data_IF_938075762577
#
_entry.id   IF_938075762577
#
_cell.length_a   1.000
_cell.length_b   1.000
_cell.length_c   1.000
_cell.angle_alpha   90.00
_cell.angle_beta   90.00
_cell.angle_gamma   90.00
#
_symmetry.space_group_name_H-M   'P 1'
#
loop_
_entity.id
_entity.type
_entity.pdbx_description
1 polymer ?
#
# COMPACT_ATOMS: atom_id res chain seq x y z
N UNK A 1 4.14 29.97 -39.28
CA UNK A 1 5.79 30.28 -39.31
C UNK A 1 6.71 29.01 -38.88
N UNK A 2 6.25 28.30 -37.66
CA UNK A 2 7.25 27.29 -37.25
C UNK A 2 7.08 26.17 -38.42
N UNK A 3 5.95 26.03 -39.00
CA UNK A 3 5.72 25.18 -39.94
C UNK A 3 7.14 24.85 -41.28
N UNK A 4 7.86 26.15 -40.98
CA UNK A 4 9.34 26.18 -42.07
C UNK A 4 10.08 25.60 -41.46
N UNK A 5 10.28 25.61 -40.07
CA UNK A 5 11.66 24.53 -39.83
C UNK A 5 11.30 23.08 -39.43
N UNK A 6 9.57 22.85 -38.83
CA UNK A 6 9.42 21.29 -39.03
C UNK A 6 9.34 20.58 -40.14
N UNK A 7 9.57 21.55 -41.28
CA UNK A 7 9.30 21.02 -43.13
C UNK A 7 10.60 21.12 -43.57
N UNK A 8 11.91 21.58 -42.52
CA UNK A 8 13.34 21.58 -43.29
C UNK A 8 13.60 20.22 -43.07
N UNK A 9 14.32 19.67 -44.87
CA UNK A 9 15.16 18.38 -44.40
C UNK A 9 16.24 18.43 -43.66
N UNK A 10 16.64 19.84 -42.90
CA UNK A 10 17.31 19.11 -41.63
C UNK A 10 16.88 19.44 -40.65
N UNK A 11 15.71 19.38 -40.14
CA UNK A 11 15.26 20.30 -38.83
C UNK A 11 15.65 19.68 -37.13
N UNK A 12 16.35 18.20 -37.81
CA UNK A 12 16.85 18.05 -36.51
C UNK A 12 18.04 18.40 -35.84
N UNK A 13 18.72 18.67 -36.84
CA UNK A 13 20.14 19.23 -36.83
C UNK A 13 20.20 20.82 -36.38
N UNK A 14 18.84 21.60 -36.60
CA UNK A 14 18.13 22.85 -36.91
C UNK A 14 18.05 22.79 -35.11
N UNK A 15 17.18 22.29 -34.89
CA UNK A 15 16.97 22.29 -33.23
C UNK A 15 18.02 21.63 -32.05
N UNK A 16 18.70 20.60 -33.16
CA UNK A 16 20.06 20.32 -32.00
C UNK A 16 20.96 21.64 -32.00
N UNK A 17 21.64 22.15 -32.75
CA UNK A 17 22.24 23.46 -32.23
C UNK A 17 21.74 24.72 -31.81
N UNK A 18 20.08 25.00 -31.89
CA UNK A 18 19.22 25.94 -30.87
C UNK A 18 19.53 25.17 -29.72
N UNK A 19 19.77 23.86 -29.56
CA UNK A 19 19.41 23.20 -27.87
C UNK A 19 21.00 23.18 -27.37
N UNK A 20 21.99 22.96 -28.06
CA UNK A 20 23.40 23.23 -27.98
C UNK A 20 23.99 24.69 -27.23
N UNK A 21 23.02 25.85 -27.70
CA UNK A 21 23.35 27.03 -27.40
C UNK A 21 23.95 28.14 -28.51
N UNK A 22 23.67 27.62 -29.88
CA UNK A 22 24.29 28.01 -30.49
C UNK A 22 23.18 29.37 -30.84
N UNK A 23 23.74 31.04 -31.02
CA UNK A 23 22.93 31.95 -31.45
C UNK A 23 22.48 31.88 -33.00
N UNK A 24 21.54 32.43 -32.88
CA UNK A 24 20.27 32.12 -33.99
C UNK A 24 21.00 32.75 -35.60
N UNK A 25 22.13 33.57 -35.32
CA UNK A 25 22.75 34.11 -35.98
C UNK A 25 23.72 33.28 -36.95
N UNK A 26 24.41 32.31 -35.81
CA UNK A 26 25.00 31.40 -35.95
C UNK A 26 24.20 30.42 -37.29
N UNK A 27 23.03 30.01 -36.83
CA UNK A 27 22.23 28.51 -37.41
C UNK A 27 21.81 29.50 -38.76
N UNK A 28 21.53 30.77 -38.84
CA UNK A 28 20.86 31.44 -40.10
C UNK A 28 22.06 31.12 -40.92
N UNK A 29 23.48 31.64 -40.50
CA UNK A 29 24.89 31.85 -41.33
C UNK A 29 25.22 30.52 -41.59
N UNK A 30 25.24 29.14 -40.61
CA UNK A 30 25.21 27.96 -41.42
C UNK A 30 24.25 27.16 -42.30
N UNK A 31 22.84 27.64 -42.28
CA UNK A 31 22.21 27.46 -43.16
C UNK A 31 22.69 27.87 -44.57
N UNK A 32 23.11 29.41 -44.56
CA UNK A 32 23.08 29.82 -45.99
C UNK A 32 24.47 29.46 -46.42
N UNK A 33 25.21 28.86 -45.61
CA UNK A 33 26.71 28.45 -45.96
C UNK A 33 26.34 26.87 -46.60
N UNK A 34 25.55 26.02 -45.56
CA UNK A 34 25.28 24.78 -46.61
C UNK A 34 24.38 24.35 -47.98
N UNK A 35 23.68 25.68 -47.95
CA UNK A 35 22.44 25.98 -49.59
C UNK A 35 22.99 27.13 -49.63
N UNK A 36 23.59 27.14 -50.29
CA UNK A 36 24.15 28.79 -51.08
C UNK A 36 23.45 28.54 -52.26
N UNK A 37 22.90 27.32 -53.49
CA UNK A 37 21.97 27.78 -54.06
C UNK A 37 20.73 28.03 -53.58
N UNK A 38 20.09 27.18 -53.00
CA UNK A 38 18.78 26.96 -52.50
C UNK A 38 18.34 27.79 -51.49
N UNK A 39 18.33 28.76 -51.87
CA UNK A 39 17.13 30.37 -51.03
C UNK A 39 15.92 29.75 -49.84
N UNK A 40 15.29 28.99 -50.36
CA UNK A 40 13.75 28.59 -49.98
C UNK A 40 14.11 27.48 -48.67
N UNK A 41 15.57 26.94 -48.45
CA UNK A 41 16.09 26.37 -47.10
C UNK A 41 16.94 27.33 -46.43
N UNK A 42 16.64 27.96 -46.59
CA UNK A 42 17.41 29.33 -45.75
C UNK A 42 15.87 29.98 -45.19
N UNK A 43 16.42 30.05 -43.80
CA UNK A 43 15.68 30.40 -42.34
C UNK A 43 15.93 31.71 -42.02
N UNK A 44 14.81 32.43 -42.11
CA UNK A 44 15.52 33.92 -41.78
C UNK A 44 15.55 33.87 -39.87
N UNK A 45 16.53 34.79 -39.11
CA UNK A 45 17.01 35.18 -37.80
C UNK A 45 15.47 35.28 -37.07
N UNK A 46 14.20 35.89 -37.83
CA UNK A 46 13.29 36.48 -36.96
C UNK A 46 12.54 35.35 -36.67
N UNK A 47 12.27 33.89 -37.71
CA UNK A 47 11.67 32.41 -37.37
C UNK A 47 12.13 31.61 -36.56
N UNK A 48 13.95 31.67 -36.91
CA UNK A 48 14.64 30.81 -35.51
C UNK A 48 14.11 31.85 -34.11
N UNK A 49 14.28 32.36 -33.91
CA UNK A 49 14.09 33.25 -32.97
C UNK A 49 12.84 33.01 -32.04
N UNK A 50 11.87 33.58 -33.07
CA UNK A 50 10.42 32.68 -32.59
C UNK A 50 10.47 31.74 -32.13
N UNK A 51 10.78 30.74 -32.68
CA UNK A 51 11.18 29.45 -32.69
C UNK A 51 11.55 28.54 -31.63
N UNK A 52 13.02 28.96 -31.31
CA UNK A 52 13.25 29.06 -30.02
C UNK A 52 12.68 29.47 -29.00
N UNK A 53 11.80 30.84 -28.67
CA UNK A 53 11.44 30.79 -27.83
C UNK A 53 9.92 30.78 -27.39
N UNK A 54 9.36 29.89 -28.28
CA UNK A 54 7.85 29.40 -28.56
C UNK A 54 7.92 27.87 -27.71
N UNK A 55 9.07 26.80 -28.46
CA UNK A 55 8.98 25.83 -28.33
C UNK A 55 10.22 25.35 -27.92
N UNK A 56 11.32 25.58 -27.87
CA UNK A 56 12.71 25.51 -27.33
C UNK A 56 12.87 26.28 -25.72
N UNK A 57 12.07 26.14 -25.32
CA UNK A 57 11.63 26.98 -24.33
C UNK A 57 11.85 26.42 -22.86
N UNK A 58 13.13 25.29 -23.26
CA UNK A 58 13.08 24.03 -22.10
C UNK A 58 14.08 24.42 -20.95
N UNK A 59 14.35 25.80 -20.79
CA UNK A 59 15.27 26.19 -19.45
C UNK A 59 14.63 26.34 -18.44
N UNK A 60 13.11 26.11 -18.85
CA UNK A 60 12.40 26.32 -17.12
C UNK A 60 11.97 25.27 -17.16
N UNK A 61 11.24 23.99 -18.06
CA UNK A 61 10.96 22.80 -17.19
C UNK A 61 11.95 21.92 -17.58
N UNK A 62 13.00 21.79 -18.00
CA UNK A 62 14.28 20.72 -18.19
C UNK A 62 15.16 20.96 -16.90
N UNK A 63 15.42 22.48 -16.32
CA UNK A 63 16.22 22.61 -14.83
C UNK A 63 15.32 22.38 -13.77
N UNK A 64 13.97 22.61 -14.34
CA UNK A 64 13.20 22.04 -12.73
C UNK A 64 13.32 20.17 -13.06
N UNK A 65 12.60 19.59 -13.78
CA UNK A 65 13.31 18.50 -13.68
C UNK A 65 14.48 17.80 -13.32
N UNK A 66 15.58 18.90 -13.57
CA UNK A 66 17.21 18.08 -12.95
C UNK A 66 16.83 18.32 -11.88
N UNK A 67 16.24 19.14 -11.23
CA UNK A 67 16.65 19.95 -9.98
C UNK A 67 16.02 18.79 -9.20
N UNK A 68 14.87 18.86 -9.45
CA UNK A 68 13.64 17.89 -8.47
C UNK A 68 14.33 16.43 -8.86
N UNK A 69 14.91 16.04 -10.17
CA UNK A 69 15.63 14.13 -9.60
C UNK A 69 16.68 14.60 -8.98
N UNK A 70 17.23 15.81 -8.40
CA UNK A 70 18.71 16.05 -8.12
C UNK A 70 18.25 15.95 -6.26
N UNK A 71 17.28 16.61 -6.22
CA UNK A 71 16.59 16.36 -4.71
C UNK A 71 15.79 15.34 -4.77
N UNK A 72 15.69 14.44 -5.47
CA UNK A 72 14.91 12.54 -5.23
C UNK A 72 16.52 12.04 -4.66
N UNK A 73 17.29 12.09 -5.97
CA UNK A 73 18.44 11.47 -5.13
C UNK A 73 19.28 11.29 -3.98
N UNK A 74 19.34 13.17 -3.82
CA UNK A 74 20.03 13.80 -2.64
C UNK A 74 19.24 12.94 -1.42
N UNK A 75 17.76 12.83 -1.44
CA UNK A 75 16.94 12.54 -0.09
C UNK A 75 16.86 11.20 -0.29
N UNK A 76 17.46 10.57 -1.04
CA UNK A 76 17.33 8.62 -1.03
C UNK A 76 18.72 8.60 -0.57
N UNK A 77 19.88 9.17 -0.66
CA UNK A 77 21.49 9.51 -0.41
C UNK A 77 20.96 9.55 0.99
N UNK A 78 20.44 10.91 1.47
CA UNK A 78 20.46 11.59 3.31
C UNK A 78 20.31 10.13 3.51
N UNK A 79 18.16 9.62 3.50
CA UNK A 79 17.81 8.12 4.16
C UNK A 79 18.39 7.44 4.00
N UNK A 80 19.14 7.24 3.16
CA UNK A 80 20.45 5.72 3.27
C UNK A 80 21.17 5.89 4.33
N UNK A 81 21.69 7.07 4.40
CA UNK A 81 22.76 7.30 5.22
C UNK A 81 22.21 7.42 6.82
N UNK A 82 21.10 8.21 6.66
CA UNK A 82 20.49 7.98 7.94
C UNK A 82 19.80 7.19 8.71
N UNK A 83 19.72 5.41 7.59
CA UNK A 83 19.83 4.09 7.78
C UNK A 83 20.67 3.81 8.22
N UNK A 84 21.73 3.99 8.03
CA UNK A 84 23.61 3.54 8.22
C UNK A 84 23.26 3.85 9.86
N UNK A 85 23.17 5.07 9.79
CA UNK A 85 23.61 5.57 11.07
C UNK A 85 22.64 5.07 12.41
N UNK A 86 21.25 4.93 11.96
CA UNK A 86 20.73 4.31 13.12
C UNK A 86 20.99 2.72 13.11
N UNK A 87 20.87 2.07 12.50
CA UNK A 87 21.94 0.68 11.92
C UNK A 87 22.91 -0.07 12.86
N UNK A 88 23.54 1.60 13.00
CA UNK A 88 25.19 1.33 13.34
C UNK A 88 24.81 2.05 14.99
N UNK A 89 23.99 2.40 15.58
CA UNK A 89 23.56 3.05 16.89
C UNK A 89 23.56 1.72 17.70
N UNK A 90 23.83 1.91 18.79
CA UNK A 90 24.38 1.26 20.23
C UNK A 90 22.68 0.62 20.58
N UNK A 91 22.00 1.93 20.67
CA UNK A 91 20.53 1.18 20.86
C UNK A 91 19.36 0.52 19.81
N UNK A 92 19.72 0.45 18.54
CA UNK A 92 19.46 0.11 17.62
C UNK A 92 20.14 -1.75 17.64
N UNK A 93 20.93 -1.99 18.06
CA UNK A 93 21.90 -3.49 18.10
C UNK A 93 22.01 -3.77 19.23
N UNK A 94 21.00 -3.12 20.35
CA UNK A 94 20.76 -3.76 21.68
C UNK A 94 19.43 -4.18 22.04
N UNK A 95 18.46 -3.52 20.49
CA UNK A 95 17.41 -3.92 20.36
C UNK A 95 17.12 -4.76 19.41
N UNK A 96 18.30 -5.27 18.47
CA UNK A 96 18.60 -6.45 17.71
C UNK A 96 18.90 -7.48 18.98
N UNK A 97 19.82 -7.54 19.91
CA UNK A 97 19.86 -8.44 20.98
C UNK A 97 18.46 -8.73 21.70
N UNK A 98 18.14 -8.33 22.18
CA UNK A 98 16.90 -8.30 23.09
C UNK A 98 15.95 -9.14 22.29
N UNK A 99 16.25 -8.95 21.16
CA UNK A 99 14.33 -9.55 20.23
C UNK A 99 15.14 -11.24 20.11
N UNK A 100 16.38 -11.23 19.71
CA UNK A 100 17.15 -12.45 19.38
C UNK A 100 17.31 -13.01 20.50
N UNK A 101 17.44 -13.15 21.78
CA UNK A 101 17.15 -13.54 23.35
C UNK A 101 15.88 -13.67 23.78
N UNK A 102 15.11 -12.97 23.38
CA UNK A 102 13.17 -13.45 23.76
C UNK A 102 13.17 -14.63 22.65
N UNK A 103 13.54 -14.41 21.81
CA UNK A 103 13.41 -15.67 20.38
C UNK A 103 14.05 -16.74 20.73
N UNK A 104 14.80 -16.65 21.59
CA UNK A 104 15.74 -18.08 21.97
C UNK A 104 15.19 -18.48 22.81
N UNK A 105 14.69 -17.60 23.79
CA UNK A 105 13.91 -18.00 25.31
C UNK A 105 12.63 -18.75 25.19
N UNK A 106 11.37 -18.14 24.24
CA UNK A 106 10.91 -18.60 23.34
C UNK A 106 11.64 -20.40 23.25
N UNK A 107 12.17 -20.76 21.90
CA UNK A 107 12.52 -21.89 21.53
C UNK A 107 12.89 -22.63 22.68
N UNK A 108 13.56 -22.62 23.68
CA UNK A 108 13.92 -23.42 24.41
C UNK A 108 12.68 -23.36 25.58
N UNK A 109 11.01 -23.18 25.65
CA UNK A 109 10.61 -22.87 26.39
C UNK A 109 9.60 -24.03 25.63
N UNK A 110 9.44 -23.41 24.34
CA UNK A 110 9.01 -25.05 23.67
C UNK A 110 9.41 -26.28 23.85
N UNK A 111 10.86 -26.37 23.77
CA UNK A 111 11.45 -27.66 23.97
C UNK A 111 11.56 -27.90 25.16
N UNK A 112 11.08 -27.40 26.11
CA UNK A 112 10.85 -28.01 27.69
C UNK A 112 9.90 -28.46 27.31
N UNK A 113 8.68 -27.88 27.04
CA UNK A 113 7.17 -28.28 26.85
C UNK A 113 7.42 -29.46 26.38
N UNK A 114 7.82 -29.89 24.69
CA UNK A 114 7.78 -30.67 23.90
C UNK A 114 8.06 -32.05 24.87
N UNK A 115 9.70 -31.51 25.62
CA UNK A 115 9.77 -32.70 26.27
C UNK A 115 8.87 -33.26 27.58
N UNK A 116 8.68 -32.55 27.98
CA UNK A 116 7.47 -32.65 29.13
C UNK A 116 6.03 -33.38 28.68
N UNK A 117 5.48 -32.98 27.47
CA UNK A 117 4.47 -33.75 26.71
C UNK A 117 4.68 -35.20 26.16
N UNK A 118 6.30 -35.07 25.82
CA UNK A 118 6.37 -36.75 25.02
C UNK A 118 6.56 -37.38 26.66
N UNK A 119 6.70 -36.96 27.77
CA UNK A 119 7.19 -38.11 28.82
C UNK A 119 5.71 -38.51 29.50
N UNK A 120 4.84 -37.48 29.07
CA UNK A 120 3.93 -37.63 29.67
C UNK A 120 2.84 -38.74 28.64
N UNK A 121 3.41 -39.01 27.46
CA UNK A 121 2.69 -39.65 26.42
C UNK A 121 3.14 -41.38 26.49
N UNK A 122 4.58 -41.16 26.64
CA UNK A 122 5.44 -42.18 26.91
C UNK A 122 4.94 -43.04 28.66
N UNK A 123 4.44 -42.25 29.50
CA UNK A 123 4.07 -43.05 30.62
C UNK A 123 2.75 -43.33 30.30
N UNK A 124 2.25 -42.77 29.79
CA UNK A 124 0.45 -43.25 29.44
C UNK A 124 0.38 -44.44 28.41
N UNK A 125 1.01 -44.23 27.26
CA UNK A 125 1.62 -45.41 26.24
C UNK A 125 1.68 -46.65 27.24
N UNK A 126 2.52 -46.52 27.96
CA UNK A 126 3.19 -47.67 29.09
C UNK A 126 1.77 -48.50 29.88
N UNK A 127 1.43 -47.19 30.41
CA UNK A 127 -0.02 -47.96 31.16
C UNK A 127 -1.19 -48.43 30.07
N UNK A 128 -0.94 -48.11 29.07
CA UNK A 128 -2.43 -48.72 28.28
C UNK A 128 -1.80 -49.98 27.70
N UNK A 129 -0.28 -50.23 27.43
CA UNK A 129 0.27 -51.73 27.07
C UNK A 129 0.05 -52.60 28.55
N UNK A 130 0.08 -52.27 29.97
CA UNK A 130 0.02 -52.86 30.69
C UNK A 130 -1.68 -53.09 31.64
N UNK A 131 -1.97 -53.08 29.95
CA UNK A 131 -3.78 -52.86 30.78
C UNK A 131 -4.41 -51.84 30.40
N UNK A 132 -4.46 -50.64 30.40
CA UNK A 132 -4.84 -49.37 31.20
C UNK A 132 -6.50 -49.33 30.62
N UNK A 133 -7.43 -48.36 31.32
CA UNK A 133 -8.22 -48.62 31.41
C UNK A 133 -9.27 -46.72 30.12
N UNK A 134 -10.16 -47.64 29.66
CA UNK A 134 -11.10 -46.22 28.68
C UNK A 134 -10.53 -44.87 29.40
N UNK A 135 -10.08 -44.60 30.12
CA UNK A 135 -10.08 -43.44 31.13
C UNK A 135 -8.39 -42.39 30.98
N UNK A 136 -7.35 -43.95 30.85
CA UNK A 136 -6.13 -43.68 30.38
C UNK A 136 -5.94 -43.29 28.93
N UNK A 137 -7.28 -43.92 27.89
CA UNK A 137 -7.03 -44.00 26.62
C UNK A 137 -7.22 -42.52 26.40
N UNK A 138 -8.21 -41.73 26.83
CA UNK A 138 -8.73 -40.58 26.69
C UNK A 138 -7.96 -39.62 27.09
N UNK A 139 -7.16 -39.49 28.36
CA UNK A 139 -5.94 -38.98 28.66
C UNK A 139 -4.80 -39.09 27.78
N UNK A 140 -4.63 -40.06 27.36
CA UNK A 140 -3.34 -40.66 26.14
C UNK A 140 -3.21 -39.86 25.12
N UNK A 141 -4.76 -39.99 24.35
CA UNK A 141 -5.29 -39.00 23.75
C UNK A 141 -5.13 -37.46 23.49
N UNK A 142 -5.21 -37.18 24.62
CA UNK A 142 -5.53 -35.51 24.63
C UNK A 142 -4.03 -35.22 24.90
N UNK A 143 -3.06 -36.01 25.58
CA UNK A 143 -2.20 -35.36 25.15
C UNK A 143 -0.92 -35.42 23.93
N UNK A 144 -1.69 -36.34 22.86
CA UNK A 144 -1.03 -36.85 21.57
C UNK A 144 -1.77 -35.35 20.71
N UNK A 145 -3.04 -35.00 21.01
CA UNK A 145 -3.66 -33.67 20.77
C UNK A 145 -3.06 -32.23 20.72
N UNK A 146 -2.11 -32.52 22.38
CA UNK A 146 -1.98 -30.99 22.94
C UNK A 146 -0.19 -31.54 22.10
N UNK A 147 0.79 -32.18 21.91
CA UNK A 147 1.29 -32.21 20.89
C UNK A 147 1.07 -32.08 19.48
N UNK A 148 0.20 -32.24 18.75
CA UNK A 148 0.31 -32.22 17.08
C UNK A 148 0.02 -30.26 18.01
N UNK A 149 -0.72 -29.85 18.17
CA UNK A 149 -1.21 -28.33 18.70
C UNK A 149 0.49 -27.67 18.63
N UNK A 150 0.99 -28.00 19.87
CA UNK A 150 2.18 -27.33 19.90
C UNK A 150 3.16 -27.84 18.58
N UNK A 151 3.51 -28.70 18.11
CA UNK A 151 3.95 -29.09 17.12
C UNK A 151 3.58 -27.75 15.28
N UNK A 152 2.13 -27.45 15.77
CA UNK A 152 1.68 -26.42 14.80
C UNK A 152 1.88 -24.97 15.11
N UNK A 153 2.01 -25.08 16.52
CA UNK A 153 2.53 -23.55 16.53
C UNK A 153 4.12 -23.46 16.81
N UNK A 154 4.80 -24.03 16.68
CA UNK A 154 6.13 -24.39 16.70
C UNK A 154 6.62 -24.25 15.38
N UNK A 155 5.44 -24.96 14.30
CA UNK A 155 5.99 -24.67 12.61
C UNK A 155 5.50 -23.25 12.53
N UNK A 156 4.61 -22.44 13.08
CA UNK A 156 3.97 -21.15 12.72
C UNK A 156 5.42 -20.40 13.49
N UNK A 157 5.40 -20.14 14.51
CA UNK A 157 6.50 -19.36 15.15
C UNK A 157 7.98 -19.48 14.08
N UNK A 158 8.74 -20.63 13.72
CA UNK A 158 9.88 -21.15 12.96
C UNK A 158 9.92 -20.39 11.61
N UNK A 159 8.52 -21.12 10.84
CA UNK A 159 8.64 -20.72 9.55
C UNK A 159 8.40 -19.33 9.06
N UNK A 160 7.99 -18.85 10.17
CA UNK A 160 7.73 -17.23 9.69
C UNK A 160 6.21 -17.36 9.10
N UNK A 161 5.18 -18.53 9.23
CA UNK A 161 3.91 -18.41 8.98
C UNK A 161 3.28 -17.81 10.07
N UNK A 162 3.60 -16.61 10.37
CA UNK A 162 2.71 -15.80 10.50
C UNK A 162 1.60 -15.89 9.78
N UNK A 163 0.16 -16.22 10.30
CA UNK A 163 -1.20 -16.38 9.88
C UNK A 163 -0.79 -14.86 8.93
N UNK A 164 -0.73 -14.88 7.75
CA UNK A 164 -1.12 -13.65 6.80
C UNK A 164 -2.01 -12.73 7.44
N UNK A 165 -1.44 -11.82 7.93
CA UNK A 165 -2.64 -10.69 8.66
C UNK A 165 -2.92 -10.60 7.44
N UNK A 166 -3.74 -10.73 7.15
CA UNK A 166 -4.67 -10.13 5.92
C UNK A 166 -4.71 -8.75 7.08
N UNK A 167 -3.70 -8.51 6.44
CA UNK A 167 -4.50 -6.27 6.81
C UNK A 167 -5.51 -6.96 5.45
N UNK A 168 -7.06 -6.47 5.82
CA UNK A 168 -7.82 -6.31 5.62
C UNK A 168 -7.95 -4.51 5.55
N UNK A 169 -6.69 -4.65 4.59
CA UNK A 169 -7.21 -3.22 3.89
C UNK A 169 -9.04 -3.17 3.13
N UNK A 170 -9.54 -3.30 4.03
CA UNK A 170 -11.64 -3.44 3.67
C UNK A 170 -11.13 -1.68 3.31
N UNK A 171 -11.36 -2.03 2.01
CA UNK A 171 -11.45 -1.10 1.18
C UNK A 171 -12.86 -0.61 1.89
N UNK A 172 -13.54 0.91 2.47
CA UNK A 172 -14.80 1.68 2.97
C UNK A 172 -15.73 1.32 1.49
N UNK A 173 -15.23 1.72 0.37
CA UNK A 173 -15.91 1.42 -0.56
C UNK A 173 -16.81 0.17 -0.73
N UNK A 174 -16.13 -0.86 -0.59
CA UNK A 174 -16.44 -2.15 -0.68
C UNK A 174 -17.65 -2.85 0.70
N UNK A 175 -17.59 -2.21 1.78
CA UNK A 175 -18.00 -2.28 2.63
C UNK A 175 -19.07 -1.79 2.54
N UNK A 176 -19.09 -0.32 2.35
CA UNK A 176 -20.56 0.70 1.88
C UNK A 176 -21.04 0.03 0.70
N UNK A 177 -20.75 -0.57 -0.22
CA UNK A 177 -21.46 -1.77 -1.39
C UNK A 177 -22.41 -3.18 -0.60
N UNK A 178 -21.22 -3.35 -0.20
CA UNK A 178 -22.07 -4.57 0.70
C UNK A 178 -23.40 -4.18 1.51
N UNK A 179 -23.54 -2.78 2.12
CA UNK A 179 -24.30 -2.88 2.77
C UNK A 179 -25.27 -2.50 2.08
N UNK A 180 -24.99 -1.38 0.84
CA UNK A 180 -26.33 -1.28 0.41
C UNK A 180 -27.29 -2.36 -0.88
N UNK A 181 -26.04 -3.03 -1.13
CA UNK A 181 -27.04 -4.61 -1.66
C UNK A 181 -27.95 -4.83 -0.49
N UNK A 182 -27.24 -5.07 0.85
CA UNK A 182 -28.29 -5.82 1.66
C UNK A 182 -29.57 -4.71 2.03
N UNK A 183 -29.40 -3.25 2.16
CA UNK A 183 -30.08 -2.74 2.35
C UNK A 183 -31.31 -2.68 1.23
N UNK A 184 -31.18 -2.68 -0.37
CA UNK A 184 -32.02 -2.82 -1.17
C UNK A 184 -32.44 -4.41 -1.32
N UNK A 185 -31.84 -5.66 -1.12
CA UNK A 185 -32.03 -7.08 -0.68
C UNK A 185 -33.44 -7.22 0.38
N UNK A 186 -33.67 -6.07 1.69
CA UNK A 186 -34.39 -6.34 2.90
C UNK A 186 -35.51 -5.07 2.51
N UNK A 187 -35.16 -4.73 1.28
CA UNK A 187 -36.43 -3.27 1.11
C UNK A 187 -37.05 -4.06 -0.22
N UNK A 188 -36.85 -5.07 -1.10
CA UNK A 188 -37.54 -5.96 -1.66
C UNK A 188 -38.09 -7.10 -1.12
N UNK A 189 -37.57 -7.40 -0.12
CA UNK A 189 -38.64 -8.39 0.82
C UNK A 189 -39.92 -7.86 1.39
N UNK A 190 -39.30 -6.45 1.72
CA UNK A 190 -40.61 -5.86 2.61
C UNK A 190 -41.54 -5.17 1.70
N UNK A 191 -41.41 -5.14 0.57
CA UNK A 191 -41.98 -4.65 -0.30
C UNK A 191 -42.96 -5.56 -0.98
N UNK A 192 -42.82 -7.18 -0.95
CA UNK A 192 -43.33 -8.10 -0.95
C UNK A 192 -43.87 -8.19 -0.01
N UNK A 193 -43.86 -8.20 1.09
CA UNK A 193 -44.44 -8.84 2.53
C UNK A 193 -44.77 -7.81 3.17
N UNK A 194 -44.66 -6.52 3.09
CA UNK A 194 -45.55 -5.51 4.40
C UNK A 194 -44.73 -3.92 3.82
N UNK A 195 -45.38 -3.69 2.55
CA UNK A 195 -44.93 -2.33 1.99
C UNK A 195 -44.80 -1.08 2.84
N UNK A 196 -45.76 -0.74 3.75
CA UNK A 196 -46.24 -0.22 5.05
C UNK A 196 -45.01 -0.06 6.06
N UNK A 197 -44.46 -1.00 6.04
CA UNK A 197 -43.02 -1.24 7.51
C UNK A 197 -42.07 -0.52 6.36
N UNK A 198 -41.87 -0.30 5.40
CA UNK A 198 -40.49 0.28 4.50
C UNK A 198 -39.95 1.46 5.30
N UNK A 199 -40.77 2.59 5.33
CA UNK A 199 -40.20 3.72 5.92
C UNK A 199 -40.23 3.96 7.36
N UNK A 200 -40.89 2.90 8.10
CA UNK A 200 -40.19 2.58 8.99
C UNK A 200 -39.05 2.26 9.10
N UNK A 201 -38.56 1.19 8.58
CA UNK A 201 -37.65 0.11 8.59
C UNK A 201 -36.35 1.52 8.69
N UNK A 202 -36.51 2.25 7.27
CA UNK A 202 -35.78 3.26 6.64
C UNK A 202 -35.10 3.98 7.94
N UNK A 203 -36.37 4.33 8.40
CA UNK A 203 -36.02 5.57 9.25
C UNK A 203 -34.94 4.93 10.60
N UNK A 204 -35.61 3.91 11.10
CA UNK A 204 -34.47 2.69 11.75
C UNK A 204 -33.62 2.62 11.43
N UNK A 205 -33.00 2.46 10.68
CA UNK A 205 -31.81 1.85 10.02
C UNK A 205 -30.95 3.07 9.92
N UNK A 206 -31.42 4.13 9.07
CA UNK A 206 -30.65 5.60 9.50
C UNK A 206 -29.98 6.31 10.78
N UNK A 207 -30.90 6.19 11.83
CA UNK A 207 -31.10 6.44 12.90
C UNK A 207 -29.42 5.65 13.59
N UNK A 208 -30.09 4.11 13.83
CA UNK A 208 -28.78 2.86 14.15
C UNK A 208 -27.49 3.19 12.89
N UNK A 209 -27.39 3.22 12.10
CA UNK A 209 -26.05 4.08 11.21
C UNK A 209 -25.50 5.07 11.58
N UNK A 210 -26.27 6.16 12.05
CA UNK A 210 -25.76 7.18 12.59
C UNK A 210 -25.08 7.42 14.16
N UNK A 211 -26.01 6.59 14.50
CA UNK A 211 -25.10 6.26 15.71
C UNK A 211 -24.07 5.14 15.98
N UNK A 212 -23.78 4.37 14.78
CA UNK A 212 -22.67 3.47 14.91
C UNK A 212 -21.63 4.26 14.13
N UNK A 213 -21.58 5.03 13.81
CA UNK A 213 -20.91 6.26 13.35
C UNK A 213 -20.46 7.26 13.60
N UNK A 214 -20.62 7.56 14.56
CA UNK A 214 -20.26 8.50 16.02
C UNK A 214 -21.05 9.99 15.76
N UNK A 215 -21.81 10.43 14.95
CA UNK A 215 -22.61 11.30 14.71
C UNK A 215 -23.78 11.82 15.73
N UNK A 216 -23.48 12.73 16.38
CA UNK A 216 -24.51 13.03 17.77
C UNK A 216 -25.71 12.99 17.25
N UNK A 217 -26.33 12.77 17.40
CA UNK A 217 -28.07 12.73 17.22
C UNK A 217 -28.49 13.81 17.73
N UNK A 218 -28.42 14.95 18.05
CA UNK A 218 -29.29 16.00 19.00
C UNK A 218 -30.75 15.37 18.79
N UNK A 219 -31.12 16.08 19.49
CA UNK A 219 -32.93 15.98 20.44
C UNK A 219 -33.68 15.94 19.12
N UNK A 220 -34.49 15.12 19.00
CA UNK A 220 -35.89 15.25 18.95
C UNK A 220 -36.87 15.22 20.00
N UNK A 221 -37.45 16.27 20.23
CA UNK A 221 -38.24 16.78 21.35
C UNK A 221 -40.07 15.86 20.97
N UNK A 222 -40.60 15.29 21.84
CA UNK A 222 -42.01 16.03 21.52
C UNK A 222 -42.68 14.43 21.47
N UNK A 223 -43.61 13.74 22.87
CA UNK A 223 -44.86 13.35 23.13
C UNK A 223 -44.78 13.60 24.55
N UNK A 224 -45.93 14.29 24.72
CA UNK A 224 -46.16 14.73 26.06
C UNK A 224 -47.36 13.40 26.31
N UNK A 225 -47.24 13.08 28.10
CA UNK A 225 -47.73 12.33 28.37
C UNK A 225 -48.54 13.15 30.11
N UNK A 226 -49.42 13.64 29.85
CA UNK A 226 -49.63 14.08 31.29
C UNK A 226 -50.00 12.94 32.29
N UNK A 227 -49.41 12.90 33.45
CA UNK A 227 -50.24 12.29 34.00
C UNK A 227 -50.93 12.75 35.82
N UNK A 228 -52.44 13.18 35.69
CA UNK A 228 -52.75 13.08 37.11
C UNK A 228 -53.23 15.08 37.13
#
# INVERSE_FOLDING_TARGET
>A
MSKKILNHPDKEEVIKKLLEGDSVKEVERWLKEKYPRTRRLHISYMTLQKFRGEHLNLKGEVLDDIKNRRGEIDKEATEAEARMIIKASSSYQQKIEEIATSELDVAKRLLELDSLINSRIEYYYNLLQEGGSLREDKIFIEYINTMKTLMQDWKKYIEGVADKKIEHNINISVVNEQARVLKEAVLEVLQELSPNLIPIFVDKLDIKTKQLNGENIGHIQGEVIDVN
#
